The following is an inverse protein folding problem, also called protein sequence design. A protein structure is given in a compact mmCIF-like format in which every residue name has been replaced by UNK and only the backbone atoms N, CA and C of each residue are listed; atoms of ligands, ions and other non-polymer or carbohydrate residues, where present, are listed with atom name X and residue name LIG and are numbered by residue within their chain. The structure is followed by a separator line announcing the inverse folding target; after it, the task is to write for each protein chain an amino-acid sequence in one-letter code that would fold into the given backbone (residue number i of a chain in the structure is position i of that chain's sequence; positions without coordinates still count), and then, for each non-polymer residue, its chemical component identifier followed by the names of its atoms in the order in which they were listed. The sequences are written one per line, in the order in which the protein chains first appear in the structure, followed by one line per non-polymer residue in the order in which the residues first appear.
data_IF_675890407592
#
_entry.id   IF_675890407592
#
_cell.length_a   1.000
_cell.length_b   1.000
_cell.length_c   1.000
_cell.angle_alpha   90.00
_cell.angle_beta   90.00
_cell.angle_gamma   90.00
#
_symmetry.space_group_name_H-M   'P 1'
#
loop_
_entity.id
_entity.type
_entity.pdbx_description
1 polymer ?
#
# COMPACT_ATOMS: atom_id res chain seq x y z
N UNK A 1 -9.09 -17.58 10.62
CA UNK A 1 -9.65 -16.52 9.50
C UNK A 1 -9.97 -15.47 10.08
N UNK A 2 -11.15 -15.35 10.81
CA UNK A 2 -11.91 -13.99 11.35
C UNK A 2 -10.79 -13.60 12.37
N UNK A 3 -9.72 -13.97 13.25
CA UNK A 3 -8.84 -12.95 13.86
C UNK A 3 -7.77 -13.09 12.90
N UNK A 4 -7.58 -13.39 11.71
CA UNK A 4 -6.25 -12.41 10.98
C UNK A 4 -6.72 -11.28 10.32
N UNK A 5 -8.04 -11.03 9.92
CA UNK A 5 -8.82 -10.28 9.45
C UNK A 5 -8.95 -8.83 10.64
N UNK A 6 -9.45 -9.49 11.60
CA UNK A 6 -9.18 -7.95 12.90
C UNK A 6 -7.98 -7.65 12.81
N UNK A 7 -6.98 -8.63 13.08
CA UNK A 7 -5.77 -7.69 13.28
C UNK A 7 -4.95 -7.31 12.14
N UNK A 8 -5.57 -7.49 10.94
CA UNK A 8 -5.10 -6.85 9.74
C UNK A 8 -5.90 -5.49 9.73
N UNK A 9 -7.12 -5.74 9.65
CA UNK A 9 -7.89 -4.47 10.05
C UNK A 9 -7.84 -3.50 11.00
N UNK A 10 -7.16 -3.49 12.63
CA UNK A 10 -6.60 -2.53 13.33
C UNK A 10 -5.39 -2.02 12.67
N UNK A 11 -4.13 -2.84 11.93
CA UNK A 11 -3.29 -2.46 11.46
C UNK A 11 -3.53 -1.19 10.50
N UNK A 12 -4.87 -1.12 9.64
CA UNK A 12 -5.47 -0.85 8.36
C UNK A 12 -5.81 0.47 8.68
N UNK A 13 -6.62 0.55 10.15
CA UNK A 13 -7.43 1.83 10.68
C UNK A 13 -6.42 2.64 11.30
N UNK A 14 -5.48 2.06 12.14
CA UNK A 14 -4.23 3.38 12.50
C UNK A 14 -3.50 3.81 11.36
N UNK A 15 -3.13 2.98 10.16
CA UNK A 15 -2.60 3.58 8.98
C UNK A 15 -3.73 4.34 8.43
N UNK A 16 -4.64 4.39 7.96
CA UNK A 16 -5.89 5.46 7.52
C UNK A 16 -5.45 6.48 8.72
N UNK A 17 -6.24 6.41 10.07
CA UNK A 17 -6.04 7.40 10.66
C UNK A 17 -4.63 8.48 10.79
N UNK A 18 -3.79 7.36 10.42
CA UNK A 18 -2.00 8.69 9.77
C UNK A 18 -2.36 9.15 9.12
N UNK A 19 -2.36 8.41 8.09
CA UNK A 19 -2.76 9.02 6.49
C UNK A 19 -3.86 10.19 6.29
N UNK A 20 -4.99 9.96 7.04
CA UNK A 20 -5.94 11.23 7.32
C UNK A 20 -5.36 12.43 8.03
N UNK A 21 -4.36 12.27 9.02
CA UNK A 21 -4.18 13.48 9.36
C UNK A 21 -3.11 14.20 8.40
N UNK A 22 -2.15 13.17 8.10
CA UNK A 22 -0.76 13.59 7.12
C UNK A 22 -1.51 14.35 6.00
N UNK A 23 -2.77 13.94 5.10
CA UNK A 23 -3.19 14.55 4.13
C UNK A 23 -4.17 15.78 4.99
N UNK A 24 -4.89 16.04 5.90
CA UNK A 24 -5.04 17.25 6.63
C UNK A 24 -4.06 18.18 6.56
N UNK A 25 -3.07 17.98 7.59
CA UNK A 25 -1.67 18.83 7.49
C UNK A 25 -1.64 19.52 6.14
N UNK A 26 -0.95 21.12 6.64
CA UNK A 26 -0.49 21.43 5.50
C UNK A 26 0.38 21.06 4.32
N UNK A 27 0.98 19.90 4.66
CA UNK A 27 1.72 18.97 3.94
C UNK A 27 1.00 18.97 2.40
N UNK A 28 0.52 18.37 2.10
CA UNK A 28 -0.81 18.22 1.65
C UNK A 28 -0.83 19.94 0.13
N UNK A 29 -1.20 20.75 0.96
CA UNK A 29 -0.70 21.90 0.53
C UNK A 29 0.22 22.58 -0.02
N UNK A 30 1.59 22.16 0.58
CA UNK A 30 3.05 21.95 -0.01
C UNK A 30 3.38 20.80 -1.11
N UNK A 31 2.91 19.89 -1.45
CA UNK A 31 2.74 19.03 -2.03
C UNK A 31 1.79 18.98 -3.71
N UNK A 32 0.90 19.73 -3.33
CA UNK A 32 0.19 20.08 -4.30
C UNK A 32 0.28 22.04 -4.99
N UNK A 33 0.77 22.55 -4.27
CA UNK A 33 0.99 24.00 -4.60
C UNK A 33 2.30 24.23 -5.15
N UNK A 34 3.64 23.47 -5.07
CA UNK A 34 4.70 23.79 -5.47
C UNK A 34 4.67 23.00 -6.61
N UNK A 35 5.32 24.12 -7.63
CA UNK A 35 6.16 23.43 -8.77
C UNK A 35 6.90 21.72 -8.69
N UNK A 36 6.35 20.72 -9.57
CA UNK A 36 6.39 19.64 -9.05
C UNK A 36 8.14 18.64 -9.06
N UNK A 37 8.09 19.57 -7.74
CA UNK A 37 10.00 18.99 -7.34
C UNK A 37 10.08 17.48 -6.87
N UNK A 38 11.29 17.54 -6.99
CA UNK A 38 11.56 16.60 -7.07
C UNK A 38 11.70 15.89 -5.18
N UNK A 39 11.80 17.12 -4.54
CA UNK A 39 11.54 17.03 -2.90
C UNK A 39 10.28 16.68 -2.44
N UNK A 40 9.15 16.95 -3.22
CA UNK A 40 7.82 16.13 -2.62
C UNK A 40 7.53 14.65 -3.03
N UNK A 41 8.21 14.27 -3.55
CA UNK A 41 8.52 12.67 -4.27
C UNK A 41 9.12 12.11 -3.10
N UNK A 42 10.31 12.35 -2.87
CA UNK A 42 10.92 11.79 -1.28
C UNK A 42 10.41 11.83 -0.15
N UNK A 43 9.63 13.12 0.38
CA UNK A 43 8.56 12.81 1.60
C UNK A 43 7.44 12.19 0.94
N UNK A 44 7.05 11.59 -0.17
CA UNK A 44 5.72 10.83 0.15
C UNK A 44 6.35 9.41 0.03
N UNK A 45 7.49 9.25 -0.77
CA UNK A 45 8.48 7.67 -0.21
C UNK A 45 8.59 7.71 1.16
N UNK A 46 9.27 8.29 1.85
CA UNK A 46 9.29 8.28 3.52
C UNK A 46 8.28 7.64 3.86
N UNK A 47 7.11 8.55 3.74
CA UNK A 47 6.25 8.52 4.44
C UNK A 47 4.86 6.72 4.22
N UNK A 48 4.93 6.52 2.61
CA UNK A 48 4.46 5.50 2.56
C UNK A 48 4.96 4.41 2.70
N UNK A 49 6.65 4.31 2.70
CA UNK A 49 8.03 3.59 3.13
C UNK A 49 7.36 3.40 4.73
N UNK A 50 7.23 3.92 5.31
CA UNK A 50 6.73 3.86 7.08
C UNK A 50 5.56 3.27 6.87
N UNK A 51 4.44 3.85 6.48
CA UNK A 51 3.65 2.57 6.17
C UNK A 51 3.38 1.50 6.15
N UNK A 52 4.16 0.82 4.94
CA UNK A 52 4.49 -0.26 4.47
C UNK A 52 5.23 -0.89 5.49
N UNK A 53 6.56 -0.24 6.31
CA UNK A 53 7.16 -1.30 7.30
C UNK A 53 6.11 -1.26 8.78
N UNK A 54 5.35 -0.45 8.95
CA UNK A 54 4.38 -0.53 9.86
C UNK A 54 3.16 -1.84 9.59
N UNK A 55 2.92 -1.54 8.17
CA UNK A 55 1.81 -2.39 8.04
C UNK A 55 2.51 -4.20 7.75
N UNK A 56 4.12 -4.18 8.25
CA UNK A 56 4.58 -5.14 8.42
C UNK A 56 4.59 -5.85 9.65
N UNK A 57 4.86 -4.55 10.40
CA UNK A 57 5.12 -4.84 12.04
C UNK A 57 3.82 -5.13 12.41
N UNK A 58 2.66 -4.42 11.85
CA UNK A 58 1.33 -4.85 12.43
C UNK A 58 0.76 -6.65 11.71
N UNK A 59 1.62 -7.13 11.16
CA UNK A 59 0.92 -8.06 10.81
C UNK A 59 1.64 -9.84 11.77
N UNK A 60 0.94 -10.15 11.29
CA UNK A 60 0.69 -11.86 12.44
C UNK A 60 1.32 -12.85 11.57
N UNK A 61 2.31 -13.57 12.56
CA UNK A 61 2.98 -14.99 11.82
C UNK A 61 1.76 -16.26 11.86
N UNK A 62 1.47 -16.43 10.95
CA UNK A 62 0.96 -17.56 10.24
C UNK A 62 1.68 -18.56 9.47
N UNK A 63 1.81 -20.04 9.77
CA UNK A 63 2.48 -21.02 9.10
C UNK A 63 4.09 -20.25 8.69
N UNK A 64 4.75 -19.66 10.08
CA UNK A 64 6.46 -19.41 8.97
C UNK A 64 6.57 -18.31 8.28
N UNK A 65 4.97 -17.52 7.97
CA UNK A 65 5.41 -16.39 7.19
C UNK A 65 4.36 -15.04 7.78
N UNK A 66 4.58 -13.68 7.84
CA UNK A 66 3.88 -13.18 7.85
C UNK A 66 2.87 -12.37 7.09
N UNK A 67 1.60 -12.54 7.71
CA UNK A 67 0.09 -11.75 7.03
C UNK A 67 0.62 -10.40 6.93
N UNK A 68 0.08 -9.46 6.09
CA UNK A 68 -0.06 -8.28 6.56
C UNK A 68 -0.52 -7.24 5.31
N UNK A 69 -0.67 -6.16 5.42
CA UNK A 69 -0.88 -5.28 4.57
C UNK A 69 -0.01 -4.04 4.24
N UNK A 70 1.23 -4.48 4.56
CA UNK A 70 2.88 -3.78 3.85
C UNK A 70 2.27 -3.30 2.56
N UNK A 71 1.85 -3.87 1.41
CA UNK A 71 1.73 -3.38 -0.13
C UNK A 71 1.05 -2.34 -0.08
N UNK A 72 -0.33 -1.94 0.80
CA UNK A 72 -1.29 -0.81 1.01
C UNK A 72 -0.50 0.40 0.53
N UNK A 73 1.03 0.80 1.37
CA UNK A 73 1.74 1.79 1.44
C UNK A 73 2.26 2.28 -0.09
N UNK A 74 3.08 1.10 -0.85
CA UNK A 74 3.50 1.22 -1.97
C UNK A 74 2.49 1.37 -2.83
N UNK A 75 1.50 0.59 -3.01
CA UNK A 75 0.60 0.83 -4.06
C UNK A 75 -0.10 2.04 -4.11
N UNK A 76 -0.14 2.84 -2.46
CA UNK A 76 -1.28 4.05 -2.50
C UNK A 76 -0.37 5.09 -3.37
N UNK A 77 1.21 5.28 -2.62
CA UNK A 77 2.09 5.93 -2.98
C UNK A 77 2.32 6.15 -4.46
N UNK A 78 2.03 4.75 -5.55
CA UNK A 78 2.19 5.27 -6.92
C UNK A 78 1.06 5.19 -7.70
N UNK A 79 -0.15 5.03 -7.00
CA UNK A 79 -1.89 6.00 -7.26
C UNK A 79 -1.84 7.21 -7.18
N UNK A 80 -0.28 8.06 -6.23
CA UNK A 80 -0.20 9.28 -5.89
C UNK A 80 -0.08 9.91 -6.69
N UNK A 81 1.16 9.26 -6.71
CA UNK A 81 2.14 10.11 -7.30
C UNK A 81 3.48 9.59 -8.18
N UNK A 82 2.88 8.59 -8.69
CA UNK A 82 3.19 7.66 -9.98
C UNK A 82 4.29 6.68 -9.28
N UNK A 83 5.12 6.48 -10.63
CA UNK A 83 6.07 4.78 -10.46
C UNK A 83 7.34 4.89 -9.73
N UNK A 84 8.12 6.18 -9.85
CA UNK A 84 9.28 6.22 -9.12
C UNK A 84 8.73 6.42 -7.50
N UNK A 85 7.67 6.83 -7.26
CA UNK A 85 7.70 7.40 -5.68
C UNK A 85 6.70 5.82 -5.12
N UNK A 86 6.24 5.06 -5.91
CA UNK A 86 5.42 4.02 -5.64
C UNK A 86 6.79 2.97 -5.47
N UNK A 87 7.60 3.06 -6.05
CA UNK A 87 9.01 1.74 -6.46
C UNK A 87 9.37 2.44 -4.94
N UNK A 88 10.10 3.32 -5.14
CA UNK A 88 10.59 4.16 -3.55
C UNK A 88 9.93 3.66 -2.61
N UNK A 89 8.81 3.77 -2.43
CA UNK A 89 8.15 3.55 -0.42
C UNK A 89 8.01 1.86 -0.78
N UNK A 90 8.08 1.06 -2.07
CA UNK A 90 8.30 -0.43 -2.31
C UNK A 90 9.23 -1.15 -2.19
N UNK A 91 10.57 -0.03 -2.06
CA UNK A 91 11.98 -0.39 -1.62
C UNK A 91 12.11 -0.46 -0.30
N UNK A 92 11.43 0.65 0.22
CA UNK A 92 11.57 1.13 1.81
C UNK A 92 11.18 -0.35 2.58
N UNK A 93 9.70 -0.49 2.06
CA UNK A 93 8.98 -1.68 2.16
C UNK A 93 9.94 -2.77 2.47
N UNK A 94 9.88 -3.33 1.24
CA UNK A 94 10.85 -4.43 0.62
C UNK A 94 12.58 -4.69 1.56
N UNK A 95 12.87 -3.33 1.61
CA UNK A 95 13.97 -4.29 2.77
C UNK A 95 14.00 -4.31 3.79
N UNK A 96 12.77 -3.62 4.63
CA UNK A 96 12.90 -3.95 6.04
C UNK A 96 12.43 -5.40 5.92
N UNK A 97 11.42 -5.93 4.93
CA UNK A 97 10.97 -7.50 5.01
C UNK A 97 12.12 -8.06 4.71
N UNK A 98 13.03 -7.93 3.85
CA UNK A 98 13.99 -8.74 3.05
C UNK A 98 14.41 -8.84 4.63
N UNK A 99 14.85 -7.38 5.49
CA UNK A 99 15.51 -8.01 6.41
C UNK A 99 15.16 -9.11 7.44
N UNK A 100 13.62 -9.27 7.65
CA UNK A 100 13.26 -10.26 8.82
C UNK A 100 13.61 -11.66 8.46
N UNK A 101 14.13 -12.17 7.25
CA UNK A 101 14.45 -13.28 6.82
C UNK A 101 13.12 -14.27 6.98
N UNK A 102 13.09 -15.75 6.53
CA UNK A 102 12.08 -16.62 6.24
C UNK A 102 12.18 -16.95 4.90
N UNK A 103 11.43 -17.99 4.80
CA UNK A 103 11.21 -18.30 3.30
C UNK A 103 10.37 -17.88 2.00
N UNK A 104 10.02 -16.88 2.79
CA UNK A 104 9.33 -15.66 2.00
C UNK A 104 9.85 -14.35 2.02
N UNK A 105 11.05 -14.68 2.48
CA UNK A 105 11.69 -12.76 2.19
C UNK A 105 11.81 -12.52 1.11
N UNK A 106 12.18 -13.00 -0.02
CA UNK A 106 12.95 -12.41 -1.26
C UNK A 106 11.27 -12.15 -2.09
N UNK A 107 10.23 -13.09 -2.13
CA UNK A 107 9.10 -13.04 -3.03
C UNK A 107 8.23 -12.02 -2.65
N UNK A 108 8.25 -11.84 -0.88
CA UNK A 108 7.20 -10.61 -0.30
C UNK A 108 7.75 -9.56 -0.61
N UNK A 109 9.34 -9.72 -0.58
CA UNK A 109 10.06 -8.14 -0.62
C UNK A 109 9.93 -7.42 -1.88
N UNK A 110 10.09 -8.70 -3.38
CA UNK A 110 9.72 -7.98 -4.66
C UNK A 110 7.97 -7.60 -4.86
N UNK A 111 7.24 -8.86 -4.08
CA UNK A 111 6.00 -8.40 -4.29
C UNK A 111 5.70 -6.62 -3.99
N UNK A 112 6.22 -6.42 -2.89
CA UNK A 112 6.23 -5.15 -2.37
C UNK A 112 6.36 -3.60 -3.02
N UNK A 113 7.79 -4.13 -3.64
CA UNK A 113 8.27 -3.18 -5.04
C UNK A 113 6.94 -3.18 -6.19
N UNK A 114 6.90 -4.65 -6.33
CA UNK A 114 5.75 -4.53 -8.04
C UNK A 114 4.58 -3.97 -7.46
N UNK A 115 3.91 -3.85 -6.34
CA UNK A 115 2.51 -3.47 -6.10
C UNK A 115 2.55 -1.75 -6.15
N UNK A 116 3.80 -0.97 -5.63
CA UNK A 116 3.98 0.38 -5.57
C UNK A 116 4.37 0.59 -7.28
N UNK A 117 4.98 -0.02 -7.95
CA UNK A 117 5.00 -0.38 -9.86
C UNK A 117 3.54 -0.17 -10.23
N UNK A 118 2.80 -1.08 -9.89
CA UNK A 118 0.99 -1.41 -10.45
C UNK A 118 0.54 -0.15 -9.84
N UNK A 119 0.29 0.74 -8.67
CA UNK A 119 0.40 1.85 -8.32
C UNK A 119 0.30 3.05 -9.63
N UNK A 120 1.97 2.71 -9.49
CA UNK A 120 2.39 4.08 -10.76
C UNK A 120 1.93 3.35 -12.01
N UNK A 121 1.84 2.24 -12.66
CA UNK A 121 1.51 2.25 -13.58
C UNK A 121 -0.12 2.56 -14.00
N UNK A 122 -1.08 2.31 -12.68
CA UNK A 122 -1.97 3.22 -13.22
C UNK A 122 -2.78 4.38 -12.98
N UNK A 123 -1.66 4.67 -12.17
CA UNK A 123 -1.49 6.43 -11.81
C UNK A 123 -1.60 6.96 -13.25
N UNK A 124 -0.19 6.32 -14.32
CA UNK A 124 0.05 6.75 -15.15
C UNK A 124 -1.06 6.63 -16.73
N UNK A 125 -1.60 5.39 -16.37
CA UNK A 125 -2.97 5.08 -17.74
C UNK A 125 -4.40 6.34 -16.96
N UNK A 126 -4.40 6.62 -15.64
CA UNK A 126 -5.62 7.13 -15.39
C UNK A 126 -5.31 8.71 -15.51
N UNK A 127 -4.38 9.11 -16.31
CA UNK A 127 -4.01 10.81 -16.63
C UNK A 127 -3.46 11.50 -15.28
N UNK A 128 -3.34 10.67 -14.39
CA UNK A 128 -2.07 11.07 -13.10
C UNK A 128 -3.24 11.04 -12.20
N UNK A 129 -4.53 10.94 -12.10
CA UNK A 129 -5.58 10.99 -10.96
C UNK A 129 -5.61 9.79 -10.72
N UNK A 130 -5.69 10.02 -9.04
CA UNK A 130 -6.14 8.71 -8.03
C UNK A 130 -7.40 8.02 -8.38
N UNK A 131 -7.42 6.70 -8.37
CA UNK A 131 -8.49 6.00 -8.82
C UNK A 131 -9.95 6.34 -7.68
N UNK A 132 -10.89 6.77 -8.32
CA UNK A 132 -12.13 6.78 -7.18
C UNK A 132 -12.83 5.87 -6.83
N UNK A 133 -13.38 5.25 -5.66
CA UNK A 133 -13.57 4.44 -4.55
C UNK A 133 -13.94 3.33 -5.32
N UNK A 134 -14.40 2.64 -5.90
CA UNK A 134 -15.07 1.43 -6.58
C UNK A 134 -13.60 0.88 -7.17
N UNK A 135 -12.99 1.55 -8.44
CA UNK A 135 -11.66 1.21 -9.10
C UNK A 135 -10.71 1.08 -8.12
N UNK A 136 -10.75 1.71 -6.75
CA UNK A 136 -9.39 1.66 -5.76
C UNK A 136 -9.83 0.40 -5.10
N UNK A 137 -11.32 0.31 -4.79
CA UNK A 137 -11.32 -0.85 -3.99
C UNK A 137 -11.60 -2.10 -5.08
N UNK A 138 -11.68 -2.57 -6.06
CA UNK A 138 -11.20 -3.44 -7.21
C UNK A 138 -9.76 -4.00 -6.90
N UNK A 139 -8.71 -2.48 -7.08
CA UNK A 139 -7.36 -2.25 -7.56
C UNK A 139 -7.03 -3.12 -5.76
N UNK A 140 -7.34 -3.00 -4.81
CA UNK A 140 -6.72 -3.21 -3.35
C UNK A 140 -7.01 -4.78 -3.37
N UNK A 141 -8.40 -5.13 -3.60
CA UNK A 141 -9.03 -6.50 -3.93
C UNK A 141 -7.64 -7.66 -4.85
N UNK A 142 -7.54 -6.75 -5.94
CA UNK A 142 -6.90 -7.61 -6.94
C UNK A 142 -5.27 -7.82 -6.76
N UNK A 143 -4.72 -7.06 -6.20
CA UNK A 143 -3.04 -6.59 -6.01
C UNK A 143 -2.77 -7.68 -4.93
N UNK A 144 -3.53 -8.60 -4.01
CA UNK A 144 -2.88 -9.65 -3.10
C UNK A 144 -3.03 -10.91 -3.50
N UNK A 145 -3.78 -11.18 -5.31
CA UNK A 145 -3.57 -12.10 -5.43
C UNK A 145 -2.15 -11.83 -6.44
N UNK A 146 -1.76 -11.11 -7.25
CA UNK A 146 -0.16 -10.45 -7.26
C UNK A 146 1.08 -10.86 -6.67
N UNK A 147 0.82 -10.60 -5.79
CA UNK A 147 1.38 -11.23 -4.55
C UNK A 147 1.74 -12.29 -3.93
N UNK A 148 0.43 -13.19 -4.09
CA UNK A 148 0.41 -14.85 -3.77
C UNK A 148 0.96 -15.53 -5.36
N UNK A 149 0.41 -14.71 -6.30
CA UNK A 149 1.25 -15.38 -7.51
C UNK A 149 3.21 -15.43 -7.70
N UNK A 150 3.33 -14.03 -6.77
CA UNK A 150 4.88 -13.89 -7.11
C UNK A 150 5.47 -14.79 -5.48
N UNK A 151 4.71 -14.90 -4.96
CA UNK A 151 4.89 -15.86 -3.60
C UNK A 151 4.99 -17.32 -3.95
N UNK A 152 4.01 -18.15 -5.05
CA UNK A 152 3.98 -19.36 -5.32
C UNK A 152 5.49 -19.28 -6.56
N UNK A 153 5.54 -18.58 -6.81
CA UNK A 153 7.14 -18.47 -7.91
C UNK A 153 7.73 -18.91 -7.86
N UNK A 154 8.51 -18.07 -6.79
CA UNK A 154 9.40 -17.89 -6.28
C UNK A 154 9.94 -18.56 -4.55
N UNK A 155 8.84 -18.44 -3.75
CA UNK A 155 9.14 -19.29 -2.57
C UNK A 155 9.27 -20.55 -2.68
N UNK A 156 10.24 -21.51 -1.58
CA UNK A 156 10.30 -22.44 -1.76
C UNK A 156 10.36 -22.85 0.20
N UNK A 157 9.61 -24.47 0.32
CA UNK A 157 9.30 -25.47 -0.37
C UNK A 157 7.64 -24.82 -1.04
N UNK A 158 7.04 -25.19 -2.08
CA UNK A 158 5.86 -24.91 -2.94
C UNK A 158 4.79 -24.81 -2.02
N UNK A 159 5.07 -26.03 -1.41
CA UNK A 159 3.58 -27.08 -0.85
C UNK A 159 3.18 -25.82 0.26
N UNK A 160 4.15 -25.67 1.15
CA UNK A 160 4.56 -24.26 2.59
C UNK A 160 3.55 -22.79 1.36
N UNK A 161 4.06 -22.70 0.40
CA UNK A 161 3.76 -21.53 0.22
C UNK A 161 2.35 -21.48 -0.50
N UNK A 162 1.78 -22.49 -0.94
CA UNK A 162 0.76 -22.44 -1.34
C UNK A 162 -0.12 -22.10 -0.17
N UNK A 163 -0.01 -23.53 0.78
CA UNK A 163 -1.02 -22.59 2.15
C UNK A 163 -1.11 -21.21 2.50
N UNK A 164 0.02 -20.78 2.62
CA UNK A 164 0.50 -19.56 3.32
C UNK A 164 -0.18 -18.34 2.04
N UNK A 165 -0.55 -18.84 0.57
CA UNK A 165 -1.35 -17.99 -0.14
C UNK A 165 -2.82 -18.61 -0.06
N UNK A 166 -2.95 -19.56 0.77
CA UNK A 166 -4.15 -19.96 0.75
C UNK A 166 -4.97 -19.15 1.96
N UNK A 167 -4.26 -19.05 3.29
CA UNK A 167 -3.73 -18.45 4.39
C UNK A 167 -4.59 -17.18 4.27
N UNK A 168 -3.74 -16.62 3.63
CA UNK A 168 -3.34 -14.60 3.49
C UNK A 168 -4.64 -13.85 2.57
N UNK A 169 -4.50 -14.84 1.65
CA UNK A 169 -5.23 -13.77 0.13
C UNK A 169 -6.73 -13.21 0.93
N UNK A 170 -7.65 -14.31 1.12
CA UNK A 170 -8.56 -13.56 2.01
C UNK A 170 -8.99 -12.87 2.30
N UNK A 171 -8.33 -12.38 3.39
CA UNK A 171 -8.34 -11.35 4.65
C UNK A 171 -7.27 -10.56 4.06
N UNK A 172 -6.35 -10.30 3.12
CA UNK A 172 -5.63 -9.45 2.94
C UNK A 172 -6.49 -8.52 1.57
N UNK A 173 -6.91 -9.52 1.06
CA UNK A 173 -7.78 -8.99 -0.27
C UNK A 173 -9.28 -7.84 0.45
N UNK A 174 -9.50 -8.55 1.35
CA UNK A 174 -11.02 -7.49 2.30
C UNK A 174 -10.15 -6.40 2.82
N UNK A 175 -8.90 -6.27 3.12
CA UNK A 175 -8.47 -5.95 4.02
C UNK A 175 -7.69 -3.79 3.24
N UNK A 176 -7.33 -4.67 2.10
CA UNK A 176 -6.19 -4.24 0.68
C UNK A 176 -7.69 -3.36 0.05
N UNK A 177 -8.71 -3.85 -0.26
CA UNK A 177 -9.70 -2.92 -0.82
C UNK A 177 -10.33 -2.17 0.09
N UNK A 178 -10.57 -2.20 1.58
CA UNK A 178 -11.05 -1.25 2.10
C UNK A 178 -9.70 -0.27 2.62
N UNK A 179 -8.58 -0.61 2.57
CA UNK A 179 -7.90 0.39 2.44
C UNK A 179 -8.10 1.25 1.33
N UNK A 180 -7.55 0.49 0.60
CA UNK A 180 -7.55 1.17 -0.82
C UNK A 180 -8.69 2.27 -0.94
N UNK A 181 -9.71 2.15 -0.94
CA UNK A 181 -11.08 2.46 -0.85
C UNK A 181 -10.96 3.81 0.09
N UNK A 182 -10.26 3.61 1.24
CA UNK A 182 -10.09 4.40 2.17
C UNK A 182 -9.60 6.09 1.72
N UNK A 183 -8.33 5.48 1.19
CA UNK A 183 -7.04 6.33 0.82
C UNK A 183 -7.90 6.91 -0.11
N UNK A 184 -8.91 6.38 -1.05
CA UNK A 184 -9.40 7.50 -2.28
C UNK A 184 -9.83 8.40 -1.53
N UNK A 185 -11.19 8.05 -0.74
CA UNK A 185 -11.50 8.94 -0.08
C UNK A 185 -11.75 9.67 0.69
N UNK A 186 -9.95 9.72 1.16
CA UNK A 186 -9.59 10.81 2.15
C UNK A 186 -8.94 11.75 0.71
N UNK A 187 -8.42 11.14 -0.36
CA UNK A 187 -7.93 11.81 -1.01
C UNK A 187 -8.84 12.99 -1.88
N UNK A 188 -9.95 12.05 -2.23
CA UNK A 188 -10.86 13.10 -3.23
C UNK A 188 -11.97 14.10 -2.39
N UNK A 189 -11.97 13.78 -0.89
CA UNK A 189 -12.95 14.60 0.03
C UNK A 189 -12.18 15.65 0.92
N UNK A 190 -10.42 15.55 1.06
CA UNK A 190 -9.89 15.98 1.95
C UNK A 190 -8.93 16.90 0.39
N UNK A 191 -9.17 16.79 -0.43
CA UNK A 191 -8.01 17.24 -0.99
C UNK A 191 -8.65 18.37 -2.31
N UNK A 192 -9.90 18.35 -1.85
CA UNK A 192 -10.62 19.68 -2.04
C UNK A 192 -10.99 20.76 -1.36
N UNK A 193 -10.07 21.91 -1.12
CA UNK A 193 -10.07 22.85 -0.33
C UNK A 193 -9.38 23.67 -1.13
N UNK A 194 -9.19 24.74 -1.97
CA UNK A 194 -9.32 26.10 -2.02
C UNK A 194 -10.58 26.98 -1.78
N UNK A 195 -10.92 27.44 -0.70
CA UNK A 195 -12.24 28.27 -0.89
C UNK A 195 -12.41 28.61 -2.41
N UNK A 196 -13.65 28.44 -2.82
CA UNK A 196 -13.83 29.54 -3.62
C UNK A 196 -14.41 31.12 -2.93
N UNK A 197 -13.90 31.55 -2.62
CA UNK A 197 -13.77 32.82 -2.18
C UNK A 197 -15.31 33.56 -2.38
N UNK A 198 -16.15 34.02 -1.61
CA UNK A 198 -16.88 34.97 -1.54
C UNK A 198 -16.76 35.99 -2.37
N UNK A 199 -18.24 36.93 -2.81
CA UNK A 199 -17.82 38.24 -2.56
C UNK A 199 -17.92 38.44 -4.51
#
# INVERSE_FOLDING_TARGET
MIALFIDLFQTLSVVLVVAYIVFHTRLTILLFKGKKGFSSGLILIAIFGLFSIYGTLGGVNVLGAVSNIRDLGPLAAGLLAGPLVGMGAGLIGALHRYSLGGFTALSCSLATVVAGLIGGIVYLSRKRMFPKIVPALLLGALEPLVHAALSLFIARPFEQAWEVALAFTPAMMLVNAMGLAGFSFIFYHLGKEPKRGEG
#
